data_IF_273697238258
#
_entry.id   IF_273697238258
#
_cell.length_a   1.000
_cell.length_b   1.000
_cell.length_c   1.000
_cell.angle_alpha   90.00
_cell.angle_beta   90.00
_cell.angle_gamma   90.00
#
_symmetry.space_group_name_H-M   'P 1'
#
loop_
_entity.id
_entity.type
_entity.pdbx_description
1 polymer ?
#
# COMPACT_ATOMS: atom_id res chain seq x y z
N UNK A 1 40.51 57.37 21.86
CA UNK A 1 40.29 55.70 22.11
C UNK A 1 39.80 55.39 21.01
N UNK A 2 40.55 54.72 19.90
CA UNK A 2 40.68 54.22 18.69
C UNK A 2 40.89 52.61 18.82
N UNK A 3 39.60 51.93 18.26
CA UNK A 3 39.50 50.79 18.12
C UNK A 3 40.14 49.98 17.02
N UNK A 4 41.42 49.39 16.94
CA UNK A 4 41.83 48.52 15.79
C UNK A 4 40.79 47.35 15.43
N UNK A 5 40.20 47.14 14.40
CA UNK A 5 39.51 46.06 14.09
C UNK A 5 41.38 45.72 13.18
N UNK A 6 41.10 44.39 13.82
CA UNK A 6 42.06 43.03 12.91
C UNK A 6 41.26 41.92 12.09
N UNK A 7 41.99 42.62 10.95
CA UNK A 7 41.70 41.98 9.70
C UNK A 7 42.69 40.50 9.78
N UNK A 8 41.84 39.49 9.32
CA UNK A 8 42.21 37.86 9.24
C UNK A 8 42.69 37.58 8.49
N UNK A 9 43.45 36.72 7.37
CA UNK A 9 43.39 36.50 6.27
C UNK A 9 42.98 35.12 5.74
N UNK A 10 41.83 35.03 5.24
CA UNK A 10 41.58 33.88 4.37
C UNK A 10 42.61 32.99 3.81
N UNK A 11 43.09 32.16 4.30
CA UNK A 11 43.78 30.79 3.57
C UNK A 11 43.36 29.97 2.40
N UNK A 12 43.09 30.11 1.31
CA UNK A 12 42.43 29.01 0.68
C UNK A 12 42.80 27.83 0.42
N UNK A 13 42.43 26.55 1.31
CA UNK A 13 43.10 25.62 0.94
C UNK A 13 42.61 24.86 -0.34
N UNK A 14 43.51 25.06 -0.99
CA UNK A 14 43.39 24.50 -2.54
C UNK A 14 43.33 22.55 -2.32
N UNK A 15 42.30 21.80 -2.40
CA UNK A 15 42.09 20.62 -2.42
C UNK A 15 42.43 19.85 -3.94
N UNK A 16 43.35 19.00 -3.75
CA UNK A 16 43.74 18.55 -4.74
C UNK A 16 42.59 16.85 -4.76
N UNK A 17 42.00 16.69 -6.53
CA UNK A 17 41.37 15.63 -6.23
C UNK A 17 42.59 14.53 -7.03
N UNK A 18 42.39 13.29 -6.25
CA UNK A 18 42.50 12.33 -6.51
C UNK A 18 41.28 11.39 -7.40
N UNK A 19 41.71 11.03 -8.62
CA UNK A 19 40.91 10.75 -9.50
C UNK A 19 40.10 8.99 -9.10
N UNK A 20 38.97 9.22 -8.18
CA UNK A 20 38.32 7.07 -7.81
C UNK A 20 37.90 7.10 -9.67
N UNK A 21 37.74 5.65 -9.51
CA UNK A 21 37.28 4.97 -10.66
C UNK A 21 35.70 6.11 -11.49
N UNK A 22 35.85 6.22 -12.57
CA UNK A 22 34.89 6.36 -12.88
C UNK A 22 33.27 5.65 -12.92
N UNK A 23 32.44 5.40 -11.77
CA UNK A 23 31.05 4.78 -12.22
C UNK A 23 30.80 5.81 -13.36
N UNK A 24 30.07 4.52 -14.35
CA UNK A 24 29.45 4.74 -15.67
C UNK A 24 27.86 5.26 -14.89
N UNK A 25 27.64 6.19 -14.30
CA UNK A 25 26.00 6.45 -14.65
C UNK A 25 25.35 6.56 -15.25
N UNK A 26 24.47 5.46 -16.02
CA UNK A 26 23.47 5.31 -16.96
C UNK A 26 22.71 5.90 -15.95
N UNK A 27 22.58 7.42 -16.19
CA UNK A 27 21.34 8.14 -15.47
C UNK A 27 20.41 8.12 -16.59
N UNK A 28 19.84 7.37 -16.87
CA UNK A 28 18.00 7.72 -17.59
C UNK A 28 17.74 8.93 -17.09
N UNK A 29 17.55 9.68 -17.94
CA UNK A 29 17.04 11.22 -17.60
C UNK A 29 15.34 11.46 -16.87
N UNK A 30 15.53 11.79 -15.84
CA UNK A 30 14.16 11.58 -15.12
C UNK A 30 12.77 12.81 -15.89
N UNK A 31 13.54 13.67 -16.55
CA UNK A 31 12.60 14.81 -17.59
C UNK A 31 11.51 15.12 -18.30
N UNK A 32 11.52 13.64 -18.66
CA UNK A 32 10.74 13.40 -19.76
C UNK A 32 8.88 13.19 -18.76
N UNK A 33 7.62 13.59 -19.27
CA UNK A 33 6.37 13.02 -18.69
C UNK A 33 6.52 11.81 -19.64
N UNK A 34 5.87 10.76 -18.97
CA UNK A 34 5.84 9.34 -19.45
C UNK A 34 4.15 9.43 -19.77
N UNK A 35 3.47 10.57 -20.30
CA UNK A 35 2.03 10.96 -20.76
C UNK A 35 1.62 10.28 -21.84
N UNK A 36 3.09 10.63 -22.63
CA UNK A 36 3.35 10.96 -24.37
C UNK A 36 3.89 9.40 -24.56
N UNK A 37 4.13 8.55 -23.69
CA UNK A 37 4.86 7.60 -24.39
C UNK A 37 4.28 6.15 -24.02
N UNK A 38 2.44 6.72 -23.28
CA UNK A 38 1.88 5.21 -23.03
C UNK A 38 1.95 4.15 -24.55
N UNK A 39 2.27 3.31 -24.56
CA UNK A 39 1.72 2.26 -25.93
C UNK A 39 0.28 1.95 -25.58
N UNK A 40 -0.83 2.05 -26.58
CA UNK A 40 -1.77 1.67 -26.37
C UNK A 40 -2.01 0.30 -25.72
N UNK A 41 -3.15 0.19 -24.51
CA UNK A 41 -3.03 -1.53 -23.93
C UNK A 41 -3.22 -2.84 -24.54
N UNK A 42 -2.07 -3.22 -24.78
CA UNK A 42 -2.58 -4.82 -25.58
C UNK A 42 -3.17 -5.43 -24.20
N UNK A 43 -4.45 -5.33 -24.61
CA UNK A 43 -5.12 -6.35 -23.71
C UNK A 43 -5.31 -8.23 -24.10
N UNK A 44 -4.89 -8.47 -24.39
CA UNK A 44 -4.41 -9.97 -25.30
C UNK A 44 -3.93 -10.44 -24.19
N UNK A 45 -3.25 -10.15 -22.84
CA UNK A 45 -2.27 -10.70 -22.10
C UNK A 45 -3.32 -11.06 -20.85
N UNK A 46 -4.52 -12.25 -20.50
CA UNK A 46 -4.91 -12.89 -19.55
C UNK A 46 -6.00 -12.03 -18.90
N UNK A 47 -7.46 -12.57 -19.39
CA UNK A 47 -8.20 -12.49 -18.73
C UNK A 47 -8.49 -12.78 -17.85
N UNK A 48 -8.50 -12.74 -16.46
CA UNK A 48 -9.03 -13.14 -15.63
C UNK A 48 -10.25 -13.10 -16.33
N UNK A 49 -11.95 -13.59 -16.15
CA UNK A 49 -12.28 -13.71 -15.85
C UNK A 49 -13.56 -12.76 -15.18
N UNK A 50 -13.35 -11.88 -16.04
CA UNK A 50 -14.55 -10.84 -15.39
C UNK A 50 -15.86 -10.80 -15.09
N UNK A 51 -16.69 -11.82 -14.30
CA UNK A 51 -17.52 -12.16 -13.84
C UNK A 51 -18.89 -11.31 -14.72
N UNK A 52 -19.91 -11.78 -14.96
CA UNK A 52 -21.02 -10.59 -15.60
C UNK A 52 -21.32 -9.28 -14.51
N UNK A 53 -21.89 -8.64 -15.23
CA UNK A 53 -21.95 -7.49 -14.65
C UNK A 53 -22.38 -7.51 -13.15
N UNK A 54 -21.64 -7.61 -12.30
CA UNK A 54 -22.61 -7.78 -10.56
C UNK A 54 -21.61 -6.61 -10.16
N UNK A 55 -22.43 -7.43 -8.53
CA UNK A 55 -21.63 -6.73 -7.56
C UNK A 55 -20.20 -8.02 -7.44
N UNK A 56 -18.85 -7.13 -7.55
CA UNK A 56 -17.71 -7.74 -7.19
C UNK A 56 -17.98 -8.89 -5.97
N UNK A 57 -17.65 -9.91 -6.50
CA UNK A 57 -17.37 -10.87 -5.00
C UNK A 57 -16.07 -9.97 -3.72
N UNK A 58 -16.12 -9.87 -2.51
CA UNK A 58 -15.42 -9.08 -1.43
C UNK A 58 -14.03 -9.93 -1.42
N UNK A 59 -12.93 -9.20 -1.19
CA UNK A 59 -11.92 -9.26 -0.79
C UNK A 59 -11.92 -9.84 0.47
N UNK A 60 -11.16 -11.21 1.13
CA UNK A 60 -11.31 -11.29 1.74
C UNK A 60 -10.13 -10.79 2.80
N UNK A 61 -10.60 -9.88 4.12
CA UNK A 61 -9.94 -8.97 4.79
C UNK A 61 -9.62 -9.51 5.99
N UNK A 62 -9.40 -11.19 6.13
CA UNK A 62 -8.93 -11.47 7.43
C UNK A 62 -7.32 -11.63 7.49
N UNK A 63 -6.28 -11.70 7.95
CA UNK A 63 -5.08 -11.47 8.04
C UNK A 63 -4.48 -13.01 7.82
N UNK A 64 -3.43 -13.16 6.98
CA UNK A 64 -3.00 -14.72 7.33
C UNK A 64 -2.51 -14.85 8.08
N UNK A 65 -2.50 -16.28 8.31
CA UNK A 65 -1.88 -16.99 9.23
C UNK A 65 -0.07 -16.44 9.43
N UNK A 66 0.94 -16.48 10.43
CA UNK A 66 2.04 -16.40 10.56
C UNK A 66 2.74 -17.83 9.88
N UNK A 67 3.34 -17.56 9.02
CA UNK A 67 4.21 -18.99 8.36
C UNK A 67 5.10 -19.40 9.38
N UNK A 68 5.72 -20.74 9.74
CA UNK A 68 6.60 -21.04 10.21
C UNK A 68 8.13 -20.14 10.10
N UNK A 69 8.56 -19.93 11.52
CA UNK A 69 9.58 -19.18 11.47
C UNK A 69 10.94 -20.04 10.65
N UNK A 70 11.78 -18.92 10.22
CA UNK A 70 12.75 -18.72 9.45
C UNK A 70 13.01 -18.34 7.93
N UNK A 71 13.01 -19.12 7.00
CA UNK A 71 12.76 -18.54 5.26
C UNK A 71 11.73 -18.54 4.89
N UNK A 72 10.89 -17.29 4.69
CA UNK A 72 9.65 -16.93 4.17
C UNK A 72 9.69 -16.84 2.91
N UNK A 73 9.74 -17.36 1.51
CA UNK A 73 9.98 -17.42 0.20
C UNK A 73 8.61 -16.52 -0.35
N UNK A 74 8.73 -15.49 -0.85
CA UNK A 74 7.83 -14.90 -1.64
C UNK A 74 7.86 -14.56 -3.08
N UNK A 75 6.74 -15.03 -4.08
CA UNK A 75 6.93 -14.56 -5.45
C UNK A 75 5.77 -13.47 -5.43
N UNK A 76 6.16 -12.58 -6.39
CA UNK A 76 5.11 -11.71 -7.09
C UNK A 76 5.20 -11.71 -8.87
N UNK A 77 4.31 -11.58 -9.10
CA UNK A 77 4.06 -11.76 -10.83
C UNK A 77 3.35 -10.14 -11.60
N UNK A 78 4.25 -9.00 -11.94
CA UNK A 78 3.44 -8.22 -12.28
C UNK A 78 2.62 -8.62 -13.63
N UNK A 79 1.35 -7.53 -13.73
CA UNK A 79 0.47 -7.98 -14.61
C UNK A 79 -0.68 -7.06 -14.57
N UNK A 80 -1.07 -6.66 -15.94
CA UNK A 80 -2.32 -5.69 -16.43
C UNK A 80 -3.57 -6.46 -16.09
N UNK A 81 -4.56 -6.25 -15.57
CA UNK A 81 -5.59 -7.08 -14.89
C UNK A 81 -6.79 -6.49 -14.92
N UNK A 82 -8.00 -6.04 -15.46
CA UNK A 82 -9.08 -6.04 -15.48
C UNK A 82 -9.91 -6.44 -14.17
N UNK A 83 -10.56 -5.42 -13.45
CA UNK A 83 -10.66 -5.33 -12.04
C UNK A 83 -11.99 -4.82 -12.02
N UNK A 84 -13.07 -5.52 -11.25
CA UNK A 84 -14.53 -4.71 -10.74
C UNK A 84 -13.85 -3.89 -9.18
N UNK A 85 -14.13 -2.79 -9.31
CA UNK A 85 -13.42 -1.07 -8.67
C UNK A 85 -14.83 -0.88 -7.44
N UNK A 86 -15.77 -1.23 -8.82
CA UNK A 86 -16.97 -0.41 -7.60
C UNK A 86 -18.78 -1.39 -8.38
N UNK A 87 -19.63 -1.39 -8.25
CA UNK A 87 -20.71 -2.35 -8.79
C UNK A 87 -20.68 -1.94 -10.35
N UNK A 88 -20.70 -2.71 -11.07
CA UNK A 88 -20.30 -2.14 -13.05
C UNK A 88 -19.33 -1.25 -13.66
N UNK A 89 -18.42 -1.32 -12.51
CA UNK A 89 -17.33 -0.27 -12.48
C UNK A 89 -15.87 -1.37 -13.26
N UNK A 90 -15.31 -1.28 -14.18
CA UNK A 90 -14.36 -2.06 -14.35
C UNK A 90 -13.14 -1.24 -14.98
N UNK A 91 -11.97 -1.25 -14.26
CA UNK A 91 -10.34 -0.60 -13.99
C UNK A 91 -9.75 -1.87 -14.51
N UNK A 92 -8.68 -1.08 -15.69
CA UNK A 92 -7.67 -2.00 -16.01
C UNK A 92 -6.26 -1.70 -15.15
N UNK A 93 -5.87 -2.43 -13.84
CA UNK A 93 -5.30 -2.00 -13.19
C UNK A 93 -3.79 -3.53 -13.40
N UNK A 94 -2.90 -2.02 -12.70
CA UNK A 94 -1.50 -2.53 -12.71
C UNK A 94 -1.39 -3.60 -11.43
N UNK A 95 -1.06 -5.00 -11.37
CA UNK A 95 -1.28 -5.52 -10.42
C UNK A 95 -0.32 -6.74 -9.70
N UNK A 96 0.17 -6.64 -8.55
CA UNK A 96 0.95 -7.62 -7.79
C UNK A 96 -0.09 -9.05 -7.74
N UNK A 97 0.30 -9.70 -8.42
CA UNK A 97 -0.42 -11.50 -8.50
C UNK A 97 -1.56 -11.24 -9.16
N UNK A 98 -2.11 -10.13 -10.13
CA UNK A 98 -3.52 -10.24 -10.50
C UNK A 98 -4.55 -9.67 -9.79
N UNK A 99 -4.14 -8.98 -8.97
CA UNK A 99 -5.28 -8.39 -7.67
C UNK A 99 -4.92 -7.26 -6.70
N UNK A 100 -5.89 -6.16 -6.36
CA UNK A 100 -5.68 -4.96 -5.58
C UNK A 100 -6.43 -4.97 -4.79
N UNK A 101 -5.64 -4.83 -2.86
CA UNK A 101 -4.86 -4.89 -2.74
C UNK A 101 -3.49 -6.17 -3.40
N UNK A 102 -2.41 -6.33 -3.77
CA UNK A 102 -1.94 -7.19 -3.83
C UNK A 102 -1.42 -8.30 -2.44
N UNK A 103 -1.03 -9.23 -2.86
CA UNK A 103 -1.29 -10.63 -1.72
C UNK A 103 -0.96 -9.46 -0.05
N UNK A 104 -1.63 -10.34 0.86
CA UNK A 104 -1.64 -9.88 2.33
C UNK A 104 -0.52 -10.52 2.52
N UNK A 105 1.18 -10.14 3.00
CA UNK A 105 1.98 -10.87 3.29
C UNK A 105 2.04 -11.14 4.83
N UNK A 106 2.68 -11.90 5.85
CA UNK A 106 2.76 -11.69 7.31
C UNK A 106 3.92 -12.57 7.47
N UNK A 107 4.88 -11.84 8.34
CA UNK A 107 6.37 -12.62 8.18
C UNK A 107 6.40 -12.19 10.37
N UNK A 108 7.67 -13.04 10.93
CA UNK A 108 7.90 -12.50 12.08
C UNK A 108 9.17 -11.74 12.44
N UNK A 109 9.83 -10.44 12.98
CA UNK A 109 11.05 -10.06 12.92
C UNK A 109 12.11 -11.33 13.14
N UNK A 110 13.04 -11.21 12.44
CA UNK A 110 14.29 -11.85 12.35
C UNK A 110 13.85 -12.58 11.26
N UNK A 111 12.87 -13.23 10.74
CA UNK A 111 12.64 -13.96 9.30
C UNK A 111 13.36 -14.14 8.40
N UNK A 112 14.21 -14.50 7.74
CA UNK A 112 14.44 -13.92 5.89
C UNK A 112 13.60 -13.97 5.39
N UNK A 113 13.22 -12.94 4.37
CA UNK A 113 12.40 -12.95 3.38
C UNK A 113 13.17 -12.91 2.20
N UNK A 114 13.31 -14.36 1.25
CA UNK A 114 13.42 -14.42 0.07
C UNK A 114 12.81 -14.26 -1.23
N UNK A 115 12.81 -12.95 -0.94
CA UNK A 115 11.76 -12.42 -2.51
C UNK A 115 12.33 -12.42 -4.14
N UNK A 116 10.63 -12.65 -4.96
CA UNK A 116 11.16 -12.71 -6.23
C UNK A 116 10.23 -11.86 -6.85
N UNK A 117 10.91 -10.86 -7.53
CA UNK A 117 9.52 -10.14 -8.72
C UNK A 117 9.30 -10.46 -9.84
N UNK A 118 8.67 -10.74 -10.24
CA UNK A 118 8.46 -11.04 -11.77
C UNK A 118 8.15 -10.06 -12.92
N UNK A 119 8.50 -9.47 -13.87
CA UNK A 119 7.57 -8.38 -14.62
C UNK A 119 7.25 -9.04 -16.00
N UNK A 120 5.70 -9.65 -15.72
CA UNK A 120 4.84 -9.49 -16.64
C UNK A 120 4.14 -8.56 -17.36
N UNK A 121 4.55 -7.58 -17.08
CA UNK A 121 3.72 -6.00 -17.62
C UNK A 121 4.41 -6.06 -18.64
N UNK A 122 3.80 -4.20 -19.46
CA UNK A 122 4.02 -3.96 -20.47
C UNK A 122 5.34 -2.41 -20.23
N UNK A 123 5.69 -2.28 -18.99
CA UNK A 123 6.40 -1.23 -18.70
C UNK A 123 7.07 -1.57 -17.66
N UNK A 124 8.19 -1.33 -17.27
CA UNK A 124 9.53 -1.36 -15.75
C UNK A 124 8.64 -1.29 -14.68
N UNK A 125 8.44 -1.86 -13.95
CA UNK A 125 8.27 -2.18 -12.23
C UNK A 125 9.45 -2.58 -11.39
N UNK A 126 8.97 -2.33 -10.01
CA UNK A 126 10.11 -2.57 -9.00
C UNK A 126 9.25 -2.92 -7.81
N UNK A 127 9.53 -2.83 -6.54
CA UNK A 127 8.91 -3.11 -5.57
C UNK A 127 9.72 -2.30 -4.27
N UNK A 128 9.18 -1.92 -3.40
CA UNK A 128 9.97 -1.03 -2.15
C UNK A 128 8.63 -1.68 -0.90
N UNK A 129 9.58 -2.36 -0.30
CA UNK A 129 8.66 -2.78 1.05
C UNK A 129 9.03 -1.85 2.51
N UNK A 130 8.45 -1.20 2.91
CA UNK A 130 8.55 -0.08 3.69
C UNK A 130 8.80 -0.61 5.12
N UNK A 131 8.92 -1.97 5.04
CA UNK A 131 9.69 -3.26 6.64
C UNK A 131 10.98 -3.34 6.13
N UNK A 132 11.50 -3.39 5.19
CA UNK A 132 12.73 -3.29 4.36
C UNK A 132 13.96 -2.28 5.02
N UNK A 133 14.67 -2.61 5.72
CA UNK A 133 15.84 -1.66 6.02
C UNK A 133 17.15 -1.71 5.08
N UNK A 134 17.21 -1.92 3.58
CA UNK A 134 18.01 -1.43 2.84
C UNK A 134 18.26 -0.55 2.17
N UNK A 135 19.10 -0.23 1.31
CA UNK A 135 19.26 0.70 0.57
C UNK A 135 18.78 0.52 -1.18
N UNK A 136 17.68 1.46 -1.18
CA UNK A 136 16.64 1.29 -2.52
C UNK A 136 17.82 0.99 -3.66
N UNK A 137 18.88 2.14 -3.68
CA UNK A 137 19.61 1.96 -4.90
C UNK A 137 20.13 0.39 -5.20
N UNK A 138 20.29 -0.76 -4.20
CA UNK A 138 20.83 -2.63 -4.33
C UNK A 138 19.85 -3.07 -4.77
N UNK A 139 18.20 -2.87 -4.28
CA UNK A 139 16.90 -3.81 -4.52
C UNK A 139 16.09 -3.49 -5.07
N UNK A 140 15.44 -1.99 -5.32
CA UNK A 140 14.35 -1.51 -6.01
C UNK A 140 14.65 -0.82 -6.73
N UNK A 141 15.51 -1.84 -7.98
CA UNK A 141 15.73 -1.89 -8.86
C UNK A 141 14.68 -1.37 -10.05
N UNK A 142 14.26 -1.34 -11.38
CA UNK A 142 13.46 -1.18 -11.92
C UNK A 142 13.67 -2.59 -12.89
N UNK A 143 12.83 -3.54 -13.10
CA UNK A 143 12.55 -4.89 -13.65
C UNK A 143 11.57 -4.96 -15.08
N UNK A 144 12.94 -4.88 -16.21
CA UNK A 144 12.15 -4.79 -17.13
C UNK A 144 11.31 -5.72 -17.78
N UNK A 145 9.75 -5.66 -18.36
CA UNK A 145 9.39 -6.49 -19.20
C UNK A 145 9.71 -7.71 -19.82
N UNK A 146 9.32 -8.47 -19.24
CA UNK A 146 9.96 -10.47 -19.63
C UNK A 146 11.23 -10.73 -18.60
N UNK A 147 12.10 -9.65 -17.57
CA UNK A 147 13.09 -9.66 -16.36
C UNK A 147 12.42 -10.11 -15.19
N UNK A 148 13.25 -10.32 -14.50
CA UNK A 148 12.98 -10.58 -12.94
C UNK A 148 14.20 -10.31 -11.87
N UNK A 149 14.06 -9.98 -10.44
CA UNK A 149 14.98 -9.66 -9.90
C UNK A 149 14.49 -10.46 -8.30
N UNK A 150 15.70 -10.76 -7.87
CA UNK A 150 15.83 -11.28 -6.38
C UNK A 150 16.46 -10.84 -5.62
N UNK A 151 16.53 -10.70 -4.16
CA UNK A 151 17.37 -10.05 -3.07
C UNK A 151 16.75 -10.45 -1.56
N UNK A 152 17.21 -10.64 -0.88
CA UNK A 152 16.87 -10.93 0.46
C UNK A 152 16.79 -10.12 1.38
N UNK A 153 16.06 -9.92 2.18
CA UNK A 153 16.29 -8.94 3.82
C UNK A 153 15.58 -9.59 4.81
N UNK A 154 15.98 -9.08 5.89
CA UNK A 154 15.05 -9.49 6.83
C UNK A 154 14.53 -8.27 7.86
N UNK A 155 13.07 -8.67 8.13
CA UNK A 155 12.41 -7.03 9.01
C UNK A 155 13.06 -7.51 10.62
N UNK A 156 12.93 -5.95 11.23
CA UNK A 156 14.02 -6.20 12.29
C UNK A 156 12.63 -5.05 13.13
N UNK A 157 11.56 -4.61 12.57
CA UNK A 157 10.59 -3.70 13.22
C UNK A 157 9.51 -4.42 13.23
N UNK A 158 8.60 -4.50 14.33
CA UNK A 158 7.41 -5.54 14.59
C UNK A 158 6.32 -4.00 13.68
N UNK A 159 5.47 -4.65 12.95
CA UNK A 159 4.51 -3.69 12.43
C UNK A 159 3.28 -4.04 11.52
N UNK A 160 2.92 -3.13 11.26
CA UNK A 160 1.86 -3.52 9.71
C UNK A 160 2.67 -2.24 8.61
N UNK A 161 2.61 -3.03 7.46
CA UNK A 161 3.88 -1.67 6.77
C UNK A 161 3.08 -1.65 5.54
N UNK A 162 3.09 -0.65 4.30
CA UNK A 162 3.10 -0.88 3.09
C UNK A 162 3.99 -1.65 2.33
N UNK A 163 3.29 -2.34 1.51
CA UNK A 163 4.57 -2.18 0.13
C UNK A 163 4.03 -1.89 -0.78
N UNK A 164 5.04 -1.38 -2.50
CA UNK A 164 4.29 -1.02 -3.21
C UNK A 164 5.34 -0.58 -4.55
N UNK A 165 4.89 -0.73 -5.56
CA UNK A 165 5.75 -0.35 -6.82
C UNK A 165 6.52 0.80 -6.71
N UNK A 166 8.03 1.01 -6.25
CA UNK A 166 8.62 2.10 -6.53
C UNK A 166 9.23 3.01 -7.76
N UNK A 167 8.88 2.12 -9.14
CA UNK A 167 8.88 2.63 -10.42
C UNK A 167 8.03 4.45 -10.57
N UNK A 168 9.38 5.32 -10.99
CA UNK A 168 8.87 6.49 -11.09
C UNK A 168 7.86 6.55 -12.39
N UNK A 169 7.14 7.62 -12.50
CA UNK A 169 6.54 8.09 -11.41
C UNK A 169 5.65 7.22 -10.38
N UNK A 170 5.98 7.11 -9.36
CA UNK A 170 5.56 6.25 -8.06
C UNK A 170 4.11 6.21 -7.98
N UNK A 171 3.52 7.50 -7.81
CA UNK A 171 1.99 8.10 -7.29
C UNK A 171 1.48 7.24 -8.74
N UNK A 172 1.83 7.05 -10.03
CA UNK A 172 1.16 6.38 -10.48
C UNK A 172 0.82 4.88 -10.57
N UNK A 173 1.66 4.40 -10.64
CA UNK A 173 2.04 3.11 -10.26
C UNK A 173 1.19 2.21 -8.81
N UNK A 174 0.84 3.15 -8.25
CA UNK A 174 0.08 3.03 -6.41
C UNK A 174 -1.45 3.25 -7.25
N UNK A 175 -1.76 4.50 -7.70
CA UNK A 175 -2.85 4.73 -8.62
C UNK A 175 -3.60 3.74 -9.38
N UNK A 176 -2.58 2.99 -10.20
CA UNK A 176 -3.01 2.13 -10.59
C UNK A 176 -3.07 0.40 -9.79
N UNK A 177 -2.81 0.35 -8.62
CA UNK A 177 -3.22 -0.47 -7.67
C UNK A 177 -2.12 -1.56 -7.10
N UNK A 178 -0.90 -0.77 -7.38
CA UNK A 178 0.17 -2.04 -7.26
C UNK A 178 0.82 -1.13 -5.97
N UNK A 179 -0.18 -1.68 -5.09
CA UNK A 179 0.81 -2.05 -3.42
C UNK A 179 -0.09 -3.12 -2.53
N UNK A 180 0.32 -3.20 -1.25
CA UNK A 180 -0.40 -4.03 -0.49
C UNK A 180 -0.07 -4.11 1.26
N UNK A 181 -0.30 -4.93 1.76
CA UNK A 181 0.50 -5.07 3.21
C UNK A 181 0.96 -6.19 3.76
N UNK A 182 1.66 -5.88 4.59
CA UNK A 182 3.29 -6.83 5.10
C UNK A 182 3.18 -6.96 6.33
N UNK A 183 2.04 -7.63 7.45
CA UNK A 183 2.39 -7.75 8.60
C UNK A 183 4.09 -8.56 9.28
N UNK A 184 4.49 -7.70 10.06
CA UNK A 184 5.88 -8.35 10.72
C UNK A 184 5.21 -8.90 12.03
N UNK A 185 4.88 -9.23 12.72
CA UNK A 185 4.92 -10.10 13.87
C UNK A 185 6.09 -9.58 14.83
N UNK A 186 5.83 -9.31 16.23
CA UNK A 186 6.81 -9.14 17.12
C UNK A 186 7.34 -10.61 17.50
N UNK A 187 8.71 -10.41 18.20
CA UNK A 187 9.05 -11.65 18.27
C UNK A 187 8.28 -12.83 19.80
N UNK A 188 7.66 -11.48 20.61
CA UNK A 188 6.77 -11.96 21.56
C UNK A 188 5.42 -11.71 21.06
N UNK A 189 4.27 -13.03 20.66
CA UNK A 189 3.18 -12.82 19.94
C UNK A 189 1.99 -11.67 20.77
N UNK A 190 1.44 -10.96 20.00
CA UNK A 190 0.46 -10.36 20.31
C UNK A 190 -0.95 -11.52 20.89
N UNK A 191 -1.40 -10.77 22.28
CA UNK A 191 -2.62 -11.48 22.31
C UNK A 191 -3.57 -11.86 21.28
N UNK A 192 -3.97 -13.36 21.45
CA UNK A 192 -5.03 -13.79 20.47
C UNK A 192 -5.97 -12.98 20.24
N UNK A 193 -6.23 -12.45 18.79
CA UNK A 193 -7.33 -11.60 18.31
C UNK A 193 -8.09 -12.40 17.07
N UNK A 194 -9.00 -11.68 17.28
CA UNK A 194 -9.61 -11.66 15.34
C UNK A 194 -9.25 -10.98 14.51
N UNK A 195 -8.07 -11.39 13.27
CA UNK A 195 -7.17 -9.80 12.79
C UNK A 195 -8.02 -9.86 11.37
N UNK A 196 -8.04 -8.73 10.95
CA UNK A 196 -8.27 -8.24 9.80
C UNK A 196 -7.60 -7.07 9.18
N UNK A 197 -6.90 -7.23 7.92
CA UNK A 197 -6.43 -6.23 7.15
C UNK A 197 -7.23 -5.47 5.86
N UNK A 198 -6.93 -4.16 6.67
CA UNK A 198 -7.80 -3.02 5.41
C UNK A 198 -6.24 -2.04 4.91
N UNK A 199 -6.57 -1.99 3.29
CA UNK A 199 -5.49 -1.07 2.67
C UNK A 199 -6.67 -0.28 2.19
N UNK A 200 -6.49 1.07 2.70
CA UNK A 200 -7.07 2.47 2.43
C UNK A 200 -6.46 2.24 0.81
N UNK A 201 -7.29 2.93 0.03
CA UNK A 201 -6.46 2.78 -1.85
C UNK A 201 -7.52 3.81 -2.13
N UNK A 202 -6.96 4.45 -3.22
CA UNK A 202 -7.85 5.67 -3.93
C UNK A 202 -8.11 5.08 -5.57
N UNK A 203 -8.78 5.49 -6.36
CA UNK A 203 -8.86 4.80 -7.80
C UNK A 203 -9.83 6.64 -8.04
N UNK A 204 -8.42 7.14 -9.56
CA UNK A 204 -8.68 7.89 -10.63
C UNK A 204 -8.85 7.80 -11.55
N UNK A 205 -10.25 7.80 -12.23
CA UNK A 205 -11.01 7.46 -13.53
C UNK A 205 -11.22 7.94 -14.11
N UNK A 206 -10.90 7.76 -15.52
CA UNK A 206 -11.34 8.84 -16.56
C UNK A 206 -12.31 7.82 -17.58
N UNK A 207 -13.17 8.50 -18.62
CA UNK A 207 -14.10 7.88 -19.13
C UNK A 207 -13.15 6.95 -20.09
N UNK A 208 -13.70 5.49 -20.27
CA UNK A 208 -13.36 4.52 -21.17
C UNK A 208 -13.40 4.92 -22.62
N UNK A 209 -11.40 4.38 -22.52
CA UNK A 209 -10.89 5.10 -24.23
C UNK A 209 -11.72 3.62 -24.94
N UNK A 210 -11.79 2.97 -24.65
CA UNK A 210 -12.04 1.35 -25.11
C UNK A 210 -13.52 1.30 -25.39
N UNK A 211 -14.08 0.72 -26.66
CA UNK A 211 -15.45 0.02 -26.98
C UNK A 211 -16.25 -0.53 -25.82
N UNK A 212 -15.57 -0.90 -24.58
CA UNK A 212 -15.92 -2.24 -23.58
C UNK A 212 -16.48 -1.33 -22.26
N UNK A 213 -16.22 -0.29 -22.07
CA UNK A 213 -16.55 0.57 -20.60
C UNK A 213 -15.21 0.30 -19.96
N UNK A 214 -14.11 -0.19 -20.29
CA UNK A 214 -13.05 -0.39 -19.13
C UNK A 214 -12.41 1.25 -19.09
N UNK A 215 -12.28 1.03 -17.78
CA UNK A 215 -11.55 2.87 -17.23
C UNK A 215 -10.26 2.69 -16.95
N UNK A 216 -9.55 3.53 -17.32
CA UNK A 216 -7.94 3.94 -16.69
C UNK A 216 -7.79 5.13 -16.07
N UNK A 217 -6.36 5.11 -15.16
CA UNK A 217 -6.38 6.15 -14.64
C UNK A 217 -6.19 7.76 -15.14
N UNK A 218 -6.54 8.22 -14.86
CA UNK A 218 -6.87 10.32 -15.09
C UNK A 218 -6.16 10.96 -13.91
N UNK A 219 -4.85 11.10 -14.80
CA UNK A 219 -3.79 12.12 -14.35
C UNK A 219 -3.86 13.12 -13.54
N UNK A 220 -4.78 14.12 -14.10
CA UNK A 220 -5.13 15.27 -13.51
C UNK A 220 -5.86 15.33 -12.32
N UNK A 221 -6.73 14.25 -12.61
CA UNK A 221 -7.55 13.78 -10.95
C UNK A 221 -6.94 13.57 -10.02
N UNK A 222 -5.61 12.80 -10.48
CA UNK A 222 -4.40 12.19 -9.34
C UNK A 222 -3.37 13.18 -9.18
N UNK A 223 -3.10 14.33 -9.80
CA UNK A 223 -2.25 15.47 -9.19
C UNK A 223 -3.22 16.13 -8.47
N UNK A 224 -4.48 16.73 -8.89
CA UNK A 224 -5.44 17.02 -8.24
C UNK A 224 -5.73 16.70 -6.49
N UNK A 225 -5.49 15.69 -6.59
CA UNK A 225 -6.24 14.69 -5.05
C UNK A 225 -7.83 14.26 -4.91
N UNK A 226 -7.76 14.21 -6.20
CA UNK A 226 -9.62 14.30 -6.67
C UNK A 226 -9.76 12.53 -6.85
N UNK A 227 -10.38 11.50 -6.18
CA UNK A 227 -9.88 10.28 -6.22
C UNK A 227 -11.69 10.64 -6.68
N UNK A 228 -12.28 9.38 -7.31
CA UNK A 228 -13.70 9.27 -7.94
C UNK A 228 -14.13 7.98 -6.88
N UNK A 229 -13.22 6.96 -6.17
CA UNK A 229 -13.30 5.65 -5.45
C UNK A 229 -12.24 6.02 -4.58
N UNK A 230 -12.73 5.84 -2.91
CA UNK A 230 -11.61 5.33 -2.15
C UNK A 230 -12.19 4.24 -1.42
N UNK A 231 -10.89 3.25 -1.44
CA UNK A 231 -11.48 2.16 -1.09
C UNK A 231 -10.86 1.71 0.14
N UNK A 232 -12.01 0.35 1.14
CA UNK A 232 -10.84 -0.68 2.06
C UNK A 232 -10.93 -2.14 0.65
N UNK A 233 -9.84 -2.04 0.49
CA UNK A 233 -8.97 -3.23 0.06
C UNK A 233 -9.46 -3.36 -1.86
N UNK A 234 -9.59 -2.46 -2.38
CA UNK A 234 -9.23 -2.07 -3.90
C UNK A 234 -10.98 -2.29 -4.38
N UNK A 235 -12.18 -2.08 -3.79
CA UNK A 235 -13.71 -2.15 -4.41
C UNK A 235 -13.86 -1.44 -3.13
N UNK A 236 -14.80 -0.06 -3.90
CA UNK A 236 -15.81 0.59 -3.08
C UNK A 236 -17.03 -0.37 -2.26
N UNK A 237 -16.88 0.25 -1.15
CA UNK A 237 -18.26 0.08 0.01
C UNK A 237 -18.44 -1.65 0.05
N UNK A 238 -17.67 -2.47 -0.53
CA UNK A 238 -17.54 -4.06 -0.78
C UNK A 238 -17.92 -4.50 0.82
N UNK A 239 -17.68 -4.10 1.51
CA UNK A 239 -17.81 -4.72 3.48
C UNK A 239 -18.66 -4.08 3.71
N UNK A 240 -19.93 -2.64 3.05
CA UNK A 240 -21.15 -2.52 3.73
C UNK A 240 -21.99 -3.44 2.56
N UNK A 241 -22.08 -4.13 1.98
CA UNK A 241 -22.27 -4.89 1.08
C UNK A 241 -22.62 -6.03 1.56
N UNK A 242 -21.41 -6.32 1.80
CA UNK A 242 -20.88 -7.81 2.53
C UNK A 242 -20.68 -8.19 4.09
N UNK A 243 -21.37 -6.91 4.63
CA UNK A 243 -20.55 -6.95 6.50
C UNK A 243 -19.71 -8.19 6.85
N UNK A 244 -18.91 -8.24 7.89
CA UNK A 244 -17.77 -8.84 8.20
C UNK A 244 -18.57 -9.52 9.66
N UNK A 245 -18.98 -10.91 9.52
CA UNK A 245 -19.13 -11.57 11.16
C UNK A 245 -18.32 -11.30 11.91
N UNK A 246 -18.22 -11.07 13.10
CA UNK A 246 -17.83 -11.21 13.94
C UNK A 246 -18.71 -11.74 15.78
N UNK A 247 -17.64 -12.15 16.58
CA UNK A 247 -18.36 -12.40 18.16
C UNK A 247 -18.25 -11.26 18.87
N UNK A 248 -19.57 -10.75 19.44
CA UNK A 248 -19.59 -9.99 20.67
C UNK A 248 -18.63 -10.18 21.43
N UNK A 249 -18.33 -8.95 22.33
CA UNK A 249 -16.52 -9.54 23.29
C UNK A 249 -15.39 -9.79 22.90
N UNK A 250 -15.60 -10.61 22.03
CA UNK A 250 -14.00 -10.96 21.37
C UNK A 250 -13.50 -9.58 20.37
N UNK A 251 -11.89 -9.79 20.92
CA UNK A 251 -10.97 -8.76 20.54
C UNK A 251 -10.61 -8.99 19.00
N UNK A 252 -10.76 -7.90 18.12
CA UNK A 252 -10.85 -7.41 16.89
C UNK A 252 -9.63 -6.66 16.80
N UNK A 253 -9.07 -7.03 16.12
CA UNK A 253 -7.53 -6.69 15.79
C UNK A 253 -7.52 -6.50 13.89
N UNK A 254 -7.33 -4.87 13.93
CA UNK A 254 -7.15 -4.32 12.72
C UNK A 254 -5.93 -3.89 11.86
N UNK A 255 -5.03 -4.43 11.20
CA UNK A 255 -3.98 -3.76 10.35
C UNK A 255 -4.54 -3.30 9.20
N UNK A 256 -4.28 -1.53 9.96
CA UNK A 256 -4.92 -0.66 9.05
C UNK A 256 -3.65 -0.01 8.15
N UNK A 257 -3.41 0.09 6.56
CA UNK A 257 -2.44 0.53 6.14
C UNK A 257 -3.00 1.55 4.66
N UNK A 258 -2.36 2.76 4.62
CA UNK A 258 -3.19 3.83 3.89
C UNK A 258 -1.84 3.69 2.83
N UNK A 259 -2.11 2.84 1.57
CA UNK A 259 -1.50 3.15 0.25
C UNK A 259 -1.77 4.50 -0.48
N UNK A 260 -2.61 5.41 -0.16
CA UNK A 260 -2.89 6.94 -0.70
C UNK A 260 -3.32 6.47 -2.12
N UNK A 261 -2.46 7.52 -3.18
CA UNK A 261 -0.88 8.06 -2.77
C UNK A 261 -1.19 9.31 -2.46
N UNK A 262 -2.76 9.97 -1.85
CA UNK A 262 -2.89 11.46 -1.71
C UNK A 262 -3.82 11.74 -0.07
N UNK A 263 -4.79 10.80 -0.53
CA UNK A 263 -6.02 11.06 0.76
C UNK A 263 -5.26 9.93 2.24
N UNK A 264 -5.68 10.74 3.77
CA UNK A 264 -5.68 9.96 4.79
C UNK A 264 -6.66 9.24 5.03
N UNK A 265 -6.36 8.41 5.29
CA UNK A 265 -7.00 7.33 6.27
C UNK A 265 -7.27 7.75 7.69
N UNK A 266 -8.53 8.30 8.43
CA UNK A 266 -8.57 8.58 9.20
C UNK A 266 -9.51 7.27 10.40
N UNK A 267 -9.07 6.62 10.38
CA UNK A 267 -10.06 4.86 10.63
C UNK A 267 -10.65 4.91 11.99
N UNK A 268 -12.12 5.02 11.96
CA UNK A 268 -12.68 4.58 13.10
C UNK A 268 -13.83 3.41 12.99
N UNK A 269 -14.40 2.19 14.06
CA UNK A 269 -15.53 2.21 14.13
C UNK A 269 -16.54 2.78 14.88
N UNK A 270 -17.33 3.16 14.10
CA UNK A 270 -18.85 3.85 15.22
C UNK A 270 -19.30 2.58 16.19
N UNK A 271 -19.33 3.55 17.05
CA UNK A 271 -19.96 2.80 18.69
C UNK A 271 -18.91 2.23 19.36
N UNK A 272 -17.54 2.04 18.99
CA UNK A 272 -16.84 1.32 19.79
C UNK A 272 -15.70 2.39 20.08
N UNK A 273 -14.46 1.97 21.39
CA UNK A 273 -13.14 3.02 21.43
C UNK A 273 -12.54 1.75 20.98
N UNK A 274 -11.49 2.15 20.45
CA UNK A 274 -10.11 1.60 20.56
C UNK A 274 -9.68 1.06 21.61
N UNK A 275 -9.20 0.08 22.08
CA UNK A 275 -8.54 0.10 23.70
C UNK A 275 -7.17 0.15 23.14
N UNK A 276 -6.46 -0.28 22.35
CA UNK A 276 -5.30 0.10 21.78
C UNK A 276 -5.40 0.63 20.56
N UNK A 277 -4.27 1.41 20.37
CA UNK A 277 -3.97 1.63 18.70
C UNK A 277 -2.56 1.95 18.89
N UNK A 278 -2.01 1.13 17.74
CA UNK A 278 0.01 1.05 17.85
C UNK A 278 0.14 1.69 16.53
N UNK A 279 0.67 2.94 16.35
CA UNK A 279 1.57 4.08 15.42
C UNK A 279 2.47 2.93 14.96
N UNK A 280 2.71 3.38 13.91
CA UNK A 280 3.18 2.36 12.85
C UNK A 280 3.92 1.28 13.97
N UNK A 281 2.98 0.62 14.50
CA UNK A 281 3.09 -0.28 14.64
C UNK A 281 4.25 -1.08 15.96
N UNK A 282 4.96 0.06 16.59
CA UNK A 282 5.87 -0.06 17.55
C UNK A 282 4.67 -0.85 18.63
N UNK A 283 4.62 -2.05 19.42
CA UNK A 283 3.51 -2.33 20.76
C UNK A 283 3.97 -1.25 21.88
N UNK A 284 5.11 -0.62 22.35
CA UNK A 284 5.45 -0.20 22.97
C UNK A 284 5.19 1.39 23.55
N UNK A 285 4.08 1.90 22.38
CA UNK A 285 3.81 3.34 21.69
C UNK A 285 2.54 2.98 21.72
N UNK A 286 1.86 1.67 22.52
CA UNK A 286 0.37 1.78 22.25
C UNK A 286 -0.71 3.27 22.78
N UNK A 287 -1.17 4.02 21.94
CA UNK A 287 -1.89 4.93 22.80
C UNK A 287 -3.00 4.03 22.97
N UNK A 288 -4.11 4.31 23.90
CA UNK A 288 -5.15 3.91 25.19
C UNK A 288 -6.30 4.86 24.94
N UNK A 289 -7.67 4.18 24.47
CA UNK A 289 -8.71 4.66 24.55
C UNK A 289 -8.62 6.08 23.51
N UNK A 290 -8.84 5.22 22.45
CA UNK A 290 -8.45 6.09 20.77
C UNK A 290 -10.09 5.74 20.29
N UNK A 291 -10.63 7.09 19.79
CA UNK A 291 -11.66 7.22 19.17
C UNK A 291 -11.69 6.58 17.77
N UNK A 292 -10.32 7.92 17.36
CA UNK A 292 -10.69 8.00 15.42
C UNK A 292 -8.37 8.13 15.45
N UNK A 293 -8.03 7.64 14.83
CA UNK A 293 -6.46 7.74 14.27
C UNK A 293 -6.20 7.69 13.06
N UNK A 294 -5.15 8.79 12.44
CA UNK A 294 -5.07 8.89 11.42
C UNK A 294 -4.33 8.09 10.95
N UNK A 295 -4.25 7.25 9.59
CA UNK A 295 -2.70 6.57 9.06
C UNK A 295 -2.77 7.64 7.64
N UNK A 296 -1.43 8.13 7.72
CA UNK A 296 -1.21 8.78 7.02
C UNK A 296 -0.57 7.58 5.15
N UNK A 297 -1.03 8.35 4.04
CA UNK A 297 -0.31 7.41 2.76
C UNK A 297 1.03 7.11 3.56
N UNK A 298 1.85 6.04 3.12
CA UNK A 298 2.05 5.31 3.32
C UNK A 298 2.50 4.57 4.13
N UNK A 299 1.98 4.81 5.45
CA UNK A 299 1.64 4.66 7.08
C UNK A 299 0.95 3.28 6.94
N UNK A 300 0.94 2.74 8.31
CA UNK A 300 0.45 1.76 8.46
C UNK A 300 -0.24 1.72 10.70
N UNK A 301 -1.04 1.05 10.99
CA UNK A 301 -1.25 1.50 12.49
C UNK A 301 -2.54 -0.28 12.48
N UNK A 302 -2.04 -0.21 14.07
CA UNK A 302 -2.48 -1.48 14.49
C UNK A 302 -3.69 -0.78 15.87
N UNK A 303 -5.13 -1.39 14.77
CA UNK A 303 -6.18 -1.13 16.37
C UNK A 303 -6.82 -2.04 16.99
N UNK A 304 -6.86 -1.74 18.38
CA UNK A 304 -7.33 -3.27 19.03
C UNK A 304 -8.86 -2.80 19.49
N UNK A 305 -9.99 -3.24 19.70
CA UNK A 305 -11.42 -3.39 20.26
C UNK A 305 -11.96 -4.65 20.55
N UNK A 306 -13.24 -3.86 21.63
CA UNK A 306 -14.13 -5.59 21.71
C UNK A 306 -15.28 -4.89 21.85
N UNK A 307 -16.58 -4.98 20.69
CA UNK A 307 -17.45 -4.91 20.89
C UNK A 307 -17.93 -5.26 21.43
N UNK A 308 -19.00 -4.79 22.34
CA UNK A 308 -19.82 -5.04 23.63
C UNK A 308 -20.66 -6.01 23.67
N UNK A 309 -21.84 -5.57 22.50
CA UNK A 309 -23.05 -6.11 22.77
C UNK A 309 -23.72 -6.16 20.97
N UNK A 310 -23.85 -7.49 20.69
CA UNK A 310 -24.43 -7.47 19.61
C UNK A 310 -25.06 -6.33 18.77
N UNK A 311 -24.77 -6.38 17.38
CA UNK A 311 -25.07 -5.06 16.46
C UNK A 311 -24.23 -5.00 15.01
N UNK A 312 -24.98 -4.23 14.16
CA UNK A 312 -24.17 -3.50 13.17
C UNK A 312 -23.47 -2.42 13.67
N UNK A 313 -22.08 -2.11 13.45
CA UNK A 313 -21.16 -1.42 13.84
C UNK A 313 -20.88 -1.00 12.24
N UNK A 314 -20.30 0.15 11.46
CA UNK A 314 -20.06 0.82 10.70
C UNK A 314 -18.48 0.92 10.97
N UNK A 315 -17.56 0.61 10.32
CA UNK A 315 -16.40 1.56 10.55
C UNK A 315 -15.97 1.99 8.68
N UNK A 316 -15.30 2.98 8.99
CA UNK A 316 -15.42 4.19 7.76
C UNK A 316 -13.60 4.99 8.18
N UNK A 317 -13.22 5.87 6.94
CA UNK A 317 -12.60 6.91 7.14
C UNK A 317 -12.95 7.95 8.03
N UNK A 318 -12.69 8.83 8.63
CA UNK A 318 -13.68 9.95 9.18
C UNK A 318 -13.94 11.09 8.09
N UNK A 319 -12.93 10.99 7.40
CA UNK A 319 -12.92 11.98 6.06
C UNK A 319 -13.57 11.91 5.56
N UNK A 320 -15.52 11.95 5.52
CA UNK A 320 -16.55 11.20 4.68
C UNK A 320 -17.27 11.88 3.43
N UNK A 321 -15.64 12.46 2.77
CA UNK A 321 -16.02 12.48 1.42
C UNK A 321 -15.39 11.63 1.19
N UNK A 322 -14.65 10.78 1.39
CA UNK A 322 -14.04 9.68 1.24
C UNK A 322 -14.76 8.47 1.58
N UNK A 323 -15.45 8.22 2.82
CA UNK A 323 -16.33 7.50 2.81
C UNK A 323 -17.34 7.22 1.97
N UNK A 324 -17.80 8.22 1.89
CA UNK A 324 -18.98 8.34 0.64
C UNK A 324 -18.84 8.04 -0.67
N UNK A 325 -17.32 8.21 -1.38
CA UNK A 325 -16.55 7.46 -2.41
C UNK A 325 -16.16 5.88 -2.11
N UNK A 326 -16.90 5.33 -0.92
CA UNK A 326 -16.24 4.10 -0.69
C UNK A 326 -15.68 3.53 0.44
N UNK A 327 -14.95 4.08 0.98
CA UNK A 327 -14.29 3.79 2.32
C UNK A 327 -15.04 3.80 3.51
N UNK A 328 -15.93 3.01 3.36
CA UNK A 328 -16.74 2.18 4.44
C UNK A 328 -16.78 0.90 4.62
N UNK A 329 -17.37 0.11 5.18
CA UNK A 329 -18.02 -1.68 5.93
C UNK A 329 -18.81 -1.42 7.13
N UNK A 330 -18.79 -2.32 7.43
CA UNK A 330 -19.53 -2.96 8.24
C UNK A 330 -19.17 -4.21 9.05
N UNK A 331 -18.83 -4.04 10.22
CA UNK A 331 -18.92 -5.70 10.87
C UNK A 331 -20.43 -5.75 11.78
N UNK A 332 -20.84 -7.18 11.54
CA UNK A 332 -21.90 -7.24 11.91
C UNK A 332 -21.20 -8.28 13.46
N UNK A 333 -21.90 -7.91 14.72
CA UNK A 333 -21.48 -8.55 16.11
C UNK A 333 -22.86 -9.55 16.17
N UNK A 334 -22.84 -10.77 17.01
CA UNK A 334 -23.15 -11.72 16.99
C UNK A 334 -23.17 -12.29 18.32
#
# INVERSE_FOLDING_TARGET
MRRLVALLPLVALAAACHGGPRVSSNANNPAEPWSDRMPPADVSHGEAAIGAPGTPAPVDPRAPQPPPRGLVRVRFEVRQTRLAVAPGVVYEAWTFNGRVPGPFLRVTVGDTVDFTLVNHGLMPHSIDFHAAQIAPSRVYTNVMPGDSEEFRWSPQVPGVFLYHCGTAPVAMHIANGMYGALIVDPATPLPPAREFVFVQGEWYTMPAVDAKGVLQLDWNKLLSGAPDYVTFNGIAAQYADHPISVKAGELLRFYVVDAGPNRISAFHVVGAIFSKVYPDAVPAHAWEGVQTATVPPGGGMIFETRLAEPGTYPFVTHAFADATNGAVGMLEAK
#
